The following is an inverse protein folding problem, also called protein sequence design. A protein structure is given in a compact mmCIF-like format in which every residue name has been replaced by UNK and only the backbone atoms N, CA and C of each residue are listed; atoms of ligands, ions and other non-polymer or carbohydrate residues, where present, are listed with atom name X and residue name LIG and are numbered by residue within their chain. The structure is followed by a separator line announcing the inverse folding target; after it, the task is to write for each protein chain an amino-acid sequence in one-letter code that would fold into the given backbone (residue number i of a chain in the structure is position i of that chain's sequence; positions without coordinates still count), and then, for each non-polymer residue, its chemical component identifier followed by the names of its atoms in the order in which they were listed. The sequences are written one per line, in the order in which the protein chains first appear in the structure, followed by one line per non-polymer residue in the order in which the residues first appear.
data_IF_704490130876
#
_entry.id   IF_704490130876
#
_cell.length_a   1.000
_cell.length_b   1.000
_cell.length_c   1.000
_cell.angle_alpha   90.00
_cell.angle_beta   90.00
_cell.angle_gamma   90.00
#
_symmetry.space_group_name_H-M   'P 1'
#
loop_
_entity.id
_entity.type
_entity.pdbx_description
1 polymer ?
#
# COMPACT_ATOMS: atom_id res chain seq x y z
N UNK A 1 19.23 0.91 9.15
CA UNK A 1 18.80 -0.09 9.35
C UNK A 1 18.39 -0.86 10.90
N UNK A 2 19.56 -1.15 11.73
CA UNK A 2 19.81 -1.17 13.27
C UNK A 2 18.99 -0.57 13.84
N UNK A 3 19.12 0.90 13.36
CA UNK A 3 17.86 1.72 14.81
C UNK A 3 16.42 1.43 14.46
N UNK A 4 16.00 1.13 13.01
CA UNK A 4 14.63 0.72 12.81
C UNK A 4 14.35 -0.75 13.69
N UNK A 5 15.38 -1.68 13.79
CA UNK A 5 15.05 -2.56 14.30
C UNK A 5 15.16 -2.65 15.34
N UNK A 6 16.25 -2.06 16.04
CA UNK A 6 16.22 -1.80 17.87
C UNK A 6 14.60 -1.05 17.90
N UNK A 7 14.53 -0.14 17.29
CA UNK A 7 13.23 0.84 18.10
C UNK A 7 11.82 0.93 17.92
N UNK A 8 11.41 0.22 16.75
CA UNK A 8 10.40 0.14 15.43
C UNK A 8 9.81 -1.27 15.51
N UNK A 9 10.34 -2.34 15.45
CA UNK A 9 9.91 -3.70 15.50
C UNK A 9 9.80 -4.14 16.39
N UNK A 10 8.47 -4.46 16.47
CA UNK A 10 7.69 -5.63 17.73
C UNK A 10 7.80 -6.89 17.20
N UNK A 11 8.60 -7.79 17.70
CA UNK A 11 8.85 -8.79 17.53
C UNK A 11 7.53 -10.17 18.13
N UNK A 12 7.10 -9.70 18.80
CA UNK A 12 5.89 -10.48 19.61
C UNK A 12 4.83 -10.15 18.31
N UNK A 13 4.61 -9.65 17.70
CA UNK A 13 3.85 -8.89 16.75
C UNK A 13 3.94 -9.22 15.00
N UNK A 14 5.68 -9.47 15.23
CA UNK A 14 6.36 -9.11 13.82
C UNK A 14 6.32 -8.76 12.88
N UNK A 15 6.05 -6.96 13.13
CA UNK A 15 5.76 -6.03 12.30
C UNK A 15 6.04 -4.78 13.14
N UNK A 16 6.24 -4.16 11.95
CA UNK A 16 7.03 -2.79 12.33
C UNK A 16 6.12 -1.37 13.20
N UNK A 17 6.03 -0.93 14.28
CA UNK A 17 5.61 0.14 14.68
C UNK A 17 5.87 1.19 14.37
N UNK A 18 4.77 2.31 14.76
CA UNK A 18 5.33 3.69 14.87
C UNK A 18 4.41 4.87 15.61
N UNK A 19 4.86 5.71 16.04
CA UNK A 19 4.65 7.02 16.52
C UNK A 19 4.50 6.18 18.67
N UNK A 20 4.11 7.43 19.35
CA UNK A 20 4.58 6.90 21.09
C UNK A 20 3.41 5.68 21.11
N UNK A 21 2.43 5.55 20.29
CA UNK A 21 1.46 4.87 20.41
C UNK A 21 1.80 3.35 19.94
N UNK A 22 2.52 3.47 19.13
CA UNK A 22 3.30 2.30 18.65
C UNK A 22 2.30 1.27 17.69
N UNK A 23 1.22 2.25 16.90
CA UNK A 23 0.49 2.08 16.26
C UNK A 23 1.37 1.20 14.61
N UNK A 24 -0.17 0.24 14.14
CA UNK A 24 0.74 -0.41 12.86
C UNK A 24 -0.01 0.31 11.82
N UNK A 25 0.30 0.37 10.58
CA UNK A 25 -0.23 0.88 9.32
C UNK A 25 0.59 0.57 8.09
N UNK A 26 -0.10 0.15 6.89
CA UNK A 26 0.29 -0.28 5.86
C UNK A 26 1.26 0.20 5.66
N UNK A 27 1.49 1.65 5.73
CA UNK A 27 2.53 2.46 4.94
C UNK A 27 3.75 2.30 5.41
N UNK A 28 3.96 2.11 6.81
CA UNK A 28 4.61 1.26 7.24
C UNK A 28 6.51 0.83 7.25
N UNK A 29 5.03 -0.57 6.89
CA UNK A 29 5.20 -1.75 6.55
C UNK A 29 6.42 -2.02 4.87
N UNK A 30 5.19 -1.00 4.29
CA UNK A 30 5.63 -1.14 2.55
C UNK A 30 7.24 -0.12 2.93
N UNK A 31 7.01 1.13 3.54
CA UNK A 31 8.56 1.70 3.58
C UNK A 31 9.70 1.09 4.25
N UNK A 32 9.66 -0.27 5.25
CA UNK A 32 10.58 -0.84 6.00
C UNK A 32 11.00 -1.56 4.44
N UNK A 33 9.83 -2.43 4.01
CA UNK A 33 10.43 -3.47 2.97
C UNK A 33 11.55 -2.59 1.98
N UNK A 34 10.61 -1.01 1.46
CA UNK A 34 11.90 -0.73 0.37
C UNK A 34 12.66 -0.14 1.04
N UNK A 35 13.00 0.25 2.37
CA UNK A 35 14.23 0.90 2.90
C UNK A 35 15.33 -0.54 2.91
N UNK A 36 14.97 -2.05 2.47
CA UNK A 36 15.77 -3.32 2.55
C UNK A 36 16.08 -3.12 3.74
N UNK A 37 14.98 -3.08 5.03
CA UNK A 37 15.70 -3.27 6.59
C UNK A 37 15.81 -4.77 6.73
N UNK A 38 15.07 -5.57 5.74
CA UNK A 38 14.86 -7.26 6.54
C UNK A 38 15.41 -7.31 5.35
N UNK A 39 16.08 -8.40 4.84
CA UNK A 39 16.45 -9.95 3.17
C UNK A 39 14.86 -9.79 3.07
N UNK A 40 15.07 -10.03 2.19
CA UNK A 40 13.76 -10.84 1.15
C UNK A 40 12.45 -11.89 1.67
N UNK A 41 13.08 -12.64 2.15
CA UNK A 41 12.56 -14.01 3.06
C UNK A 41 12.00 -13.20 3.91
N UNK A 42 12.43 -12.16 5.02
CA UNK A 42 12.14 -11.72 6.12
C UNK A 42 10.73 -10.77 5.79
N UNK A 43 11.44 -10.12 4.65
CA UNK A 43 10.05 -8.96 4.10
C UNK A 43 8.75 -9.79 3.37
N UNK A 44 8.95 -11.24 2.80
CA UNK A 44 7.79 -11.79 2.64
C UNK A 44 6.63 -11.94 3.87
N UNK A 45 8.20 -12.64 4.77
CA UNK A 45 6.69 -12.94 6.01
C UNK A 45 6.66 -11.51 6.72
N UNK A 46 6.93 -10.64 7.02
CA UNK A 46 6.51 -9.65 7.45
C UNK A 46 5.08 -9.09 6.49
N UNK A 47 5.19 -9.04 5.25
CA UNK A 47 3.74 -8.71 4.62
C UNK A 47 2.69 -9.77 4.47
N UNK A 48 3.12 -11.10 4.98
CA UNK A 48 1.74 -12.04 5.08
C UNK A 48 1.23 -11.75 6.54
N UNK A 49 2.29 -11.46 7.52
CA UNK A 49 1.55 -11.04 8.79
C UNK A 49 1.17 -9.59 8.68
N UNK A 50 1.15 -8.48 7.91
CA UNK A 50 0.31 -7.25 7.66
C UNK A 50 -0.88 -7.77 7.20
N UNK A 51 -0.89 -8.51 6.12
CA UNK A 51 -2.27 -9.10 5.27
C UNK A 51 -3.18 -9.46 6.56
N UNK A 52 -2.80 -10.40 7.72
CA UNK A 52 -3.10 -10.98 8.37
C UNK A 52 -3.91 -10.15 9.64
N UNK A 53 -3.00 -8.97 10.00
CA UNK A 53 -3.09 -7.89 11.15
C UNK A 53 -4.42 -6.95 10.54
N UNK A 54 -4.66 -6.88 9.28
CA UNK A 54 -5.09 -5.89 8.17
C UNK A 54 -5.40 -4.96 9.37
N UNK A 55 -3.99 -3.64 9.08
CA UNK A 55 -4.36 -2.82 10.13
C UNK A 55 -5.43 -1.57 10.30
N UNK A 56 -6.30 -1.28 11.28
CA UNK A 56 -7.19 -0.44 10.83
C UNK A 56 -6.76 1.30 10.15
N UNK A 57 -5.57 1.41 10.28
CA UNK A 57 -4.97 2.67 9.52
C UNK A 57 -4.71 2.26 8.02
N UNK A 58 -5.79 2.68 7.28
CA UNK A 58 -5.58 2.35 5.88
C UNK A 58 -5.20 3.26 4.80
N UNK A 59 -4.61 3.02 3.83
CA UNK A 59 -4.42 3.54 2.76
C UNK A 59 -5.58 4.27 1.71
N UNK A 60 -5.71 5.44 1.52
CA UNK A 60 -6.58 5.83 0.81
C UNK A 60 -6.23 6.87 -0.54
N UNK A 61 -4.81 6.50 -0.47
CA UNK A 61 -4.20 7.29 -2.55
C UNK A 61 -3.61 5.69 -2.62
N UNK A 62 -4.00 6.14 -4.31
CA UNK A 62 -3.30 5.18 -5.29
C UNK A 62 -1.74 5.18 -4.95
N UNK A 63 -0.90 6.67 -4.49
CA UNK A 63 0.42 6.80 -4.04
C UNK A 63 1.10 5.65 -3.00
N UNK A 64 0.01 5.40 -2.20
CA UNK A 64 0.42 4.65 -1.45
C UNK A 64 0.55 2.72 -1.44
N UNK A 65 -0.51 2.82 -2.37
CA UNK A 65 -1.06 1.42 -3.04
C UNK A 65 0.34 0.87 -3.96
N UNK A 66 0.99 2.02 -4.40
CA UNK A 66 2.16 2.30 -5.37
C UNK A 66 3.23 1.49 -4.80
N UNK A 67 3.56 2.07 -3.15
CA UNK A 67 4.84 1.50 -2.33
C UNK A 67 4.60 0.05 -2.28
N UNK A 68 3.04 -0.16 -1.25
CA UNK A 68 2.88 -1.28 -1.18
C UNK A 68 2.82 -2.75 -2.62
N UNK A 69 2.64 -2.14 -3.61
CA UNK A 69 2.48 -2.80 -4.57
C UNK A 69 3.76 -3.16 -5.18
N UNK A 70 4.84 -2.35 -5.33
CA UNK A 70 6.49 -2.93 -5.10
C UNK A 70 6.73 -3.34 -3.91
N UNK A 71 6.82 -3.04 -3.13
CA UNK A 71 7.29 -3.73 -1.73
C UNK A 71 6.76 -5.74 -2.09
N UNK A 72 5.73 -5.45 -2.46
CA UNK A 72 4.85 -6.63 -2.85
C UNK A 72 5.81 -7.58 -3.46
N UNK A 73 6.26 -6.83 -4.75
CA UNK A 73 7.28 -7.21 -5.87
C UNK A 73 8.61 -7.82 -5.70
N UNK A 74 9.02 -7.35 -5.17
CA UNK A 74 10.09 -7.02 -4.36
C UNK A 74 10.80 -8.39 -3.59
N UNK A 75 9.27 -8.37 -2.83
CA UNK A 75 9.47 -9.20 -2.10
C UNK A 75 8.98 -10.55 -2.60
N UNK A 76 8.87 -10.79 -3.95
CA UNK A 76 8.39 -12.44 -4.18
C UNK A 76 6.91 -12.74 -4.52
N UNK A 77 6.22 -11.46 -4.25
CA UNK A 77 4.53 -11.86 -3.92
C UNK A 77 4.20 -10.87 -5.03
N UNK A 78 4.28 -11.14 -6.50
CA UNK A 78 4.00 -10.58 -7.91
C UNK A 78 2.26 -11.23 -8.15
N UNK A 79 1.91 -12.46 -7.54
CA UNK A 79 0.39 -12.57 -7.96
C UNK A 79 -0.26 -11.79 -6.88
N UNK A 80 -0.17 -11.52 -5.50
CA UNK A 80 -0.71 -11.14 -4.73
C UNK A 80 -0.63 -9.51 -4.40
N UNK A 81 0.41 -9.06 -5.37
CA UNK A 81 0.68 -7.71 -5.98
C UNK A 81 -0.22 -7.38 -7.34
N UNK A 82 -0.27 -8.25 -8.24
CA UNK A 82 -1.17 -7.98 -9.01
C UNK A 82 -2.76 -8.32 -8.90
N UNK A 83 -3.29 -8.73 -7.83
CA UNK A 83 -4.59 -8.96 -6.88
C UNK A 83 -5.01 -7.38 -6.79
N UNK A 84 -4.14 -7.25 -5.98
CA UNK A 84 -4.31 -5.98 -5.37
C UNK A 84 -4.45 -4.62 -6.26
N UNK A 85 -4.17 -4.82 -7.45
CA UNK A 85 -3.89 -3.87 -8.76
C UNK A 85 -5.56 -4.14 -9.78
N UNK A 86 -5.85 -5.49 -9.59
CA UNK A 86 -7.21 -5.77 -10.07
C UNK A 86 -8.41 -5.42 -9.23
N UNK A 87 -8.25 -5.47 -7.78
CA UNK A 87 -9.22 -4.87 -6.94
C UNK A 87 -9.05 -3.74 -6.50
N UNK A 88 -8.04 -3.01 -6.63
CA UNK A 88 -8.12 -2.00 -6.35
C UNK A 88 -8.68 -0.74 -7.19
N UNK A 89 -8.15 -0.56 -8.33
CA UNK A 89 -8.39 -0.05 -9.72
C UNK A 89 -9.44 -0.38 -10.15
N UNK A 90 -9.62 -1.54 -10.37
CA UNK A 90 -10.89 -1.97 -11.05
C UNK A 90 -12.07 -2.18 -10.23
N UNK A 91 -12.05 -1.64 -8.70
CA UNK A 91 -13.33 -1.19 -8.05
C UNK A 91 -13.31 0.56 -8.55
N UNK A 92 -12.08 1.23 -8.46
CA UNK A 92 -12.43 2.71 -9.18
C UNK A 92 -13.07 2.92 -10.62
N UNK A 93 -12.44 1.57 -11.67
CA UNK A 93 -12.85 1.66 -12.83
C UNK A 93 -14.58 0.92 -12.86
N UNK A 94 -15.28 0.43 -11.78
CA UNK A 94 -16.72 0.34 -11.47
C UNK A 94 -17.26 1.23 -10.64
N UNK A 95 -17.09 1.97 -10.58
CA UNK A 95 -17.44 3.24 -9.96
C UNK A 95 -17.41 4.58 -10.99
N UNK A 96 -16.79 4.27 -12.09
CA UNK A 96 -16.69 5.14 -13.10
C UNK A 96 -15.70 5.89 -13.55
N UNK A 97 -14.71 5.83 -12.99
CA UNK A 97 -13.29 6.38 -13.67
C UNK A 97 -12.84 5.90 -15.03
N UNK A 98 -13.08 7.24 -15.98
CA UNK A 98 -12.39 7.17 -16.92
C UNK A 98 -10.86 7.95 -16.99
N UNK A 99 -10.36 8.40 -16.13
CA UNK A 99 -9.30 8.42 -15.56
C UNK A 99 -8.72 7.86 -13.61
N UNK A 100 -7.64 8.11 -13.52
CA UNK A 100 -7.30 7.57 -12.65
C UNK A 100 -7.02 8.39 -11.22
N UNK A 101 -8.07 8.34 -10.26
CA UNK A 101 -8.57 9.19 -8.97
C UNK A 101 -7.30 9.84 -7.96
N UNK A 102 -7.30 10.77 -7.78
CA UNK A 102 -6.05 10.91 -6.75
C UNK A 102 -6.38 10.40 -5.59
N UNK A 103 -7.73 10.28 -4.74
CA UNK A 103 -7.72 9.09 -3.68
C UNK A 103 -9.02 8.32 -4.24
N UNK A 104 -8.73 6.91 -3.69
CA UNK A 104 -9.90 6.65 -3.56
C UNK A 104 -10.20 5.11 -2.49
N UNK A 105 -11.33 5.20 -1.91
CA UNK A 105 -11.79 4.49 -1.08
C UNK A 105 -12.75 3.68 -1.50
N UNK A 106 -12.56 1.87 -1.86
CA UNK A 106 -13.67 1.15 -2.32
C UNK A 106 -15.04 0.75 -1.51
N UNK A 107 -14.85 1.25 -0.26
CA UNK A 107 -15.65 1.32 0.84
C UNK A 107 -16.82 2.88 1.00
N UNK A 108 -16.29 4.08 0.29
CA UNK A 108 -17.00 5.23 0.61
C UNK A 108 -15.98 5.99 -0.88
N UNK A 109 -16.74 5.62 -2.30
CA UNK A 109 -15.66 6.60 -3.18
C UNK A 109 -16.02 8.13 -3.10
N UNK A 110 -16.88 8.44 -2.21
CA UNK A 110 -16.98 10.07 -1.90
C UNK A 110 -15.95 10.69 -0.83
N UNK A 111 -15.69 9.39 0.06
CA UNK A 111 -14.79 10.09 1.15
C UNK A 111 -13.43 10.90 0.37
N UNK A 112 -13.07 12.10 1.52
CA UNK A 112 -12.09 13.03 1.39
C UNK A 112 -11.58 13.25 2.23
N UNK A 113 -10.44 13.76 2.67
CA UNK A 113 -9.84 13.86 3.74
C UNK A 113 -9.70 15.55 3.65
N UNK A 114 -10.36 16.41 2.62
CA UNK A 114 -10.22 17.94 2.40
C UNK A 114 -11.60 18.35 2.45
N UNK A 115 -12.30 17.69 3.12
CA UNK A 115 -13.67 17.80 3.56
C UNK A 115 -15.00 18.04 2.60
N UNK A 116 -14.52 17.47 1.25
CA UNK A 116 -15.73 17.48 0.39
C UNK A 116 -14.89 17.21 -1.01
N UNK A 117 -15.71 15.44 -1.55
CA UNK A 117 -15.53 14.88 -2.94
C UNK A 117 -15.15 16.22 -3.63
N UNK A 118 -15.68 17.25 -4.38
CA UNK A 118 -15.77 17.89 -5.06
C UNK A 118 -14.28 19.09 -4.87
N UNK A 119 -13.43 18.58 -3.89
CA UNK A 119 -12.17 19.05 -4.28
C UNK A 119 -10.94 18.03 -4.51
N UNK A 120 -11.52 16.15 -4.69
CA UNK A 120 -10.85 15.52 -4.83
C UNK A 120 -10.26 15.48 -6.62
N UNK A 121 -9.32 15.52 -6.76
CA UNK A 121 -8.96 15.56 -8.65
C UNK A 121 -9.05 14.10 -8.78
N UNK A 122 -9.88 14.09 -10.01
CA UNK A 122 -10.55 12.26 -10.80
C UNK A 122 -9.40 12.57 -11.76
N UNK A 123 -8.45 12.74 -11.81
CA UNK A 123 -7.41 12.72 -13.15
C UNK A 123 -5.92 12.82 -12.45
N UNK A 124 -5.23 12.13 -11.82
CA UNK A 124 -4.23 12.25 -11.03
C UNK A 124 -3.07 11.47 -11.47
N UNK A 125 -1.98 12.26 -12.04
CA UNK A 125 -0.76 11.01 -12.49
C UNK A 125 -0.36 10.12 -11.75
N UNK A 126 0.02 10.10 -10.29
CA UNK A 126 0.31 9.73 -8.94
C UNK A 126 -0.35 8.20 -9.20
N UNK A 127 -1.60 8.08 -9.75
CA UNK A 127 -2.08 6.65 -9.72
C UNK A 127 -2.77 5.67 -10.75
N UNK A 128 -0.93 6.57 -12.12
CA UNK A 128 -0.94 5.49 -12.98
C UNK A 128 -0.23 4.22 -12.54
N UNK A 129 0.10 3.63 -11.52
CA UNK A 129 0.29 2.54 -11.16
C UNK A 129 0.34 1.27 -12.01
N UNK A 130 -0.94 0.93 -12.16
CA UNK A 130 -1.33 0.07 -13.31
C UNK A 130 -0.52 -0.09 -14.57
N UNK A 131 -0.24 0.71 -15.35
CA UNK A 131 0.53 1.00 -16.33
C UNK A 131 2.06 0.89 -15.95
N UNK A 132 2.72 1.32 -15.34
CA UNK A 132 4.18 0.89 -15.06
C UNK A 132 4.73 -0.21 -14.21
N UNK A 133 3.78 -0.88 -13.59
CA UNK A 133 4.10 -2.31 -12.68
C UNK A 133 3.65 -3.32 -13.86
N UNK A 134 2.32 -3.27 -14.63
CA UNK A 134 2.24 -4.14 -15.76
C UNK A 134 3.42 -4.27 -17.16
N UNK A 135 3.91 -2.93 -16.85
CA UNK A 135 4.75 -3.68 -18.27
C UNK A 135 6.20 -3.42 -17.80
N UNK A 136 6.75 -2.90 -16.38
CA UNK A 136 8.01 -3.41 -15.86
C UNK A 136 7.74 -5.38 -15.39
N UNK A 137 7.28 -5.89 -14.89
CA UNK A 137 6.82 -7.06 -14.44
C UNK A 137 6.41 -7.63 -14.68
N UNK A 138 5.43 -7.73 -15.78
CA UNK A 138 4.17 -9.07 -15.93
C UNK A 138 4.17 -8.85 -17.62
N UNK A 139 4.73 -8.07 -18.61
CA UNK A 139 4.90 -7.98 -19.90
C UNK A 139 6.57 -8.19 -20.21
#
# INVERSE_FOLDING_TARGET
SNAALEYLFDEKKGVFTSGKEKQISWASQAWMVLAEVFTKEENSKLLDRLFKINPKINMITPYMYHHLIEALIISDKKEKALELIRSYWGEMLKDGADCFWELYNPKNKFESPYGSNLINSYCHAWSCTPTYFIRKYFI
#
